data_IF_070210212515
#
_entry.id   IF_070210212515
#
_cell.length_a   1.000
_cell.length_b   1.000
_cell.length_c   1.000
_cell.angle_alpha   90.00
_cell.angle_beta   90.00
_cell.angle_gamma   90.00
#
_symmetry.space_group_name_H-M   'P 1'
#
loop_
_entity.id
_entity.type
_entity.pdbx_description
1 polymer ?
#
# COMPACT_ATOMS: atom_id res chain seq x y z
N UNK A 1 13.50 2.07 -13.92
CA UNK A 1 12.82 3.82 -13.81
C UNK A 1 11.77 3.21 -12.97
N UNK A 2 11.48 3.84 -11.94
CA UNK A 2 10.24 3.77 -11.34
C UNK A 2 9.39 4.71 -11.57
N UNK A 3 7.89 3.71 -12.47
CA UNK A 3 7.08 5.25 -12.62
C UNK A 3 6.25 5.21 -11.76
N UNK A 4 6.77 6.82 -11.20
CA UNK A 4 5.60 6.99 -10.26
C UNK A 4 4.33 7.43 -10.88
N UNK A 5 3.50 6.39 -11.22
CA UNK A 5 2.33 6.23 -12.12
C UNK A 5 1.41 7.48 -10.63
N UNK A 6 0.38 8.29 -11.44
CA UNK A 6 0.07 9.70 -11.23
C UNK A 6 -1.21 8.72 -10.09
N UNK A 7 -1.85 10.08 -9.05
CA UNK A 7 -2.56 9.48 -7.72
C UNK A 7 -4.03 8.77 -8.29
N UNK A 8 -3.97 9.10 -9.62
CA UNK A 8 -5.56 8.84 -10.35
C UNK A 8 -5.40 7.18 -10.12
N UNK A 9 -4.00 6.29 -10.73
CA UNK A 9 -3.73 5.19 -10.55
C UNK A 9 -4.35 4.24 -9.29
N UNK A 10 -3.32 5.41 -8.40
CA UNK A 10 -3.97 4.66 -6.55
C UNK A 10 -5.19 4.61 -6.68
N UNK A 11 -6.37 5.69 -6.67
CA UNK A 11 -7.59 5.50 -6.65
C UNK A 11 -8.23 4.58 -7.34
N UNK A 12 -7.66 4.70 -8.75
CA UNK A 12 -8.06 3.09 -8.95
C UNK A 12 -7.92 1.95 -8.95
N UNK A 13 -6.58 1.64 -7.96
CA UNK A 13 -6.51 0.81 -7.56
C UNK A 13 -7.06 0.51 -6.15
N UNK A 14 -7.63 1.57 -5.12
CA UNK A 14 -8.27 1.26 -4.07
C UNK A 14 -9.49 1.34 -4.35
N UNK A 15 -10.38 1.84 -5.03
CA UNK A 15 -11.73 1.15 -5.63
C UNK A 15 -11.88 -0.07 -6.10
N UNK A 16 -10.44 -0.52 -6.80
CA UNK A 16 -10.71 -1.93 -7.13
C UNK A 16 -10.45 -2.95 -5.81
N UNK A 17 -9.60 -2.40 -4.75
CA UNK A 17 -9.92 -3.35 -3.70
C UNK A 17 -11.15 -3.42 -3.12
N UNK A 18 -12.20 -2.58 -2.80
CA UNK A 18 -13.20 -2.65 -2.08
C UNK A 18 -14.28 -3.40 -2.93
N UNK A 19 -13.79 -3.40 -4.30
CA UNK A 19 -14.76 -4.56 -5.10
C UNK A 19 -14.09 -6.05 -5.12
N UNK A 20 -12.45 -6.11 -4.70
CA UNK A 20 -11.75 -7.40 -4.75
C UNK A 20 -12.04 -7.88 -3.60
N UNK A 21 -11.84 -6.98 -2.68
CA UNK A 21 -11.70 -7.53 -0.91
C UNK A 21 -12.20 -6.52 -0.11
N UNK A 22 -13.90 -6.36 0.15
CA UNK A 22 -14.29 -5.45 0.71
C UNK A 22 -14.38 -5.56 2.29
N UNK A 23 -13.69 -6.87 2.85
CA UNK A 23 -13.63 -7.61 4.23
C UNK A 23 -12.24 -6.99 4.90
N UNK A 24 -11.47 -7.47 3.73
CA UNK A 24 -10.07 -6.74 3.81
C UNK A 24 -10.07 -5.48 4.68
N UNK A 25 -10.78 -4.15 3.66
CA UNK A 25 -10.73 -2.80 3.94
C UNK A 25 -11.83 -2.44 4.76
N UNK A 26 -13.00 -3.15 5.15
CA UNK A 26 -13.60 -3.14 6.51
C UNK A 26 -12.63 -3.40 7.80
N UNK A 27 -11.53 -4.19 7.58
CA UNK A 27 -10.98 -4.66 8.99
C UNK A 27 -9.89 -3.92 9.36
N UNK A 28 -9.16 -2.63 7.87
CA UNK A 28 -8.70 -1.57 7.98
C UNK A 28 -8.68 -0.64 8.42
N UNK A 29 -9.96 -0.48 8.03
CA UNK A 29 -10.90 0.81 8.59
C UNK A 29 -11.52 0.77 10.02
N UNK A 30 -11.89 -0.11 10.53
CA UNK A 30 -12.05 -0.75 12.09
C UNK A 30 -11.12 -0.37 12.70
N UNK A 31 -9.54 -0.91 12.26
CA UNK A 31 -8.07 -0.49 13.34
C UNK A 31 -7.98 0.67 12.73
N UNK A 32 -8.05 1.44 11.53
CA UNK A 32 -7.89 3.43 11.70
C UNK A 32 -8.41 4.02 12.62
N UNK A 33 -9.76 3.38 12.74
CA UNK A 33 -10.43 3.92 13.39
C UNK A 33 -10.35 4.36 14.86
N UNK A 34 -9.39 3.79 15.50
CA UNK A 34 -8.91 4.13 16.32
C UNK A 34 -7.18 4.63 16.77
N UNK A 35 -6.94 5.24 15.60
CA UNK A 35 -5.42 5.29 15.35
C UNK A 35 -5.19 7.02 15.25
N UNK A 36 -4.40 7.17 15.44
CA UNK A 36 -3.88 8.60 15.01
C UNK A 36 -3.64 9.03 13.40
N UNK A 37 -3.79 10.42 12.64
CA UNK A 37 -3.46 10.36 11.50
C UNK A 37 -1.74 9.59 10.92
N UNK A 38 -0.96 9.88 11.72
CA UNK A 38 0.50 9.95 11.68
C UNK A 38 0.88 8.18 11.68
N UNK A 39 -0.02 7.79 12.62
CA UNK A 39 -0.10 6.24 12.57
C UNK A 39 -0.61 5.37 11.30
N UNK A 40 -1.72 5.94 10.83
CA UNK A 40 -2.28 5.79 9.80
C UNK A 40 -1.24 5.77 8.31
N UNK A 41 -0.37 6.71 8.89
CA UNK A 41 0.31 7.32 7.35
C UNK A 41 1.81 6.61 7.56
N UNK A 42 1.96 6.53 8.52
CA UNK A 42 3.46 4.95 9.18
C UNK A 42 2.67 3.71 8.53
N UNK A 43 1.61 3.59 8.76
CA UNK A 43 0.67 1.83 8.61
C UNK A 43 0.61 1.90 7.28
N UNK A 44 0.38 2.62 6.33
CA UNK A 44 0.33 3.31 4.75
C UNK A 44 2.03 2.71 4.11
N UNK A 45 3.19 3.65 4.99
CA UNK A 45 4.60 3.21 4.60
C UNK A 45 4.79 1.82 4.60
N UNK A 46 4.42 1.54 5.78
CA UNK A 46 5.04 -0.03 6.49
C UNK A 46 4.39 -0.95 4.67
N UNK A 47 3.12 -1.05 4.77
CA UNK A 47 2.19 -1.53 3.71
C UNK A 47 2.99 -1.31 2.27
N UNK A 48 3.63 -0.24 1.70
CA UNK A 48 4.28 -0.20 0.69
C UNK A 48 5.44 -0.80 0.65
N UNK A 49 6.38 -0.73 1.55
CA UNK A 49 7.22 -1.16 1.68
C UNK A 49 7.54 -2.97 1.62
N UNK A 50 6.52 -3.04 2.41
CA UNK A 50 6.11 -4.75 2.71
C UNK A 50 5.65 -5.78 0.74
N UNK A 51 4.62 -4.66 0.25
CA UNK A 51 4.65 -5.20 -0.84
C UNK A 51 5.82 -4.66 -1.95
N UNK A 52 6.38 -3.99 -1.68
CA UNK A 52 7.87 -3.65 -2.61
C UNK A 52 8.65 -5.14 -2.74
N UNK A 53 9.00 -5.28 -1.01
CA UNK A 53 10.09 -6.44 -0.61
C UNK A 53 9.19 -7.83 -1.23
N UNK A 54 7.91 -8.32 -1.36
CA UNK A 54 7.31 -9.26 -2.23
C UNK A 54 7.38 -9.33 -3.24
N UNK A 55 6.78 -7.73 -3.96
CA UNK A 55 7.51 -7.91 -5.08
C UNK A 55 8.58 -8.12 -6.25
N UNK A 56 9.78 -7.45 -5.41
CA UNK A 56 11.02 -8.32 -5.08
C UNK A 56 11.55 -9.21 -5.11
N UNK A 57 10.58 -10.06 -3.66
CA UNK A 57 10.74 -11.79 -4.09
C UNK A 57 10.82 -12.50 -4.98
N UNK A 58 9.16 -11.77 -5.31
CA UNK A 58 8.71 -13.14 -6.91
C UNK A 58 9.57 -12.19 -7.75
N UNK A 59 9.77 -10.96 -8.45
CA UNK A 59 11.02 -10.91 -9.34
C UNK A 59 12.20 -11.48 -9.42
N UNK A 60 12.65 -12.10 -7.92
CA UNK A 60 14.02 -12.05 -7.53
C UNK A 60 13.96 -14.14 -8.14
N UNK A 61 12.62 -14.61 -7.89
CA UNK A 61 12.57 -15.80 -7.96
C UNK A 61 11.97 -16.19 -9.58
N UNK A 62 11.34 -15.56 -10.24
CA UNK A 62 11.69 -15.39 -12.16
C UNK A 62 12.73 -15.68 -12.22
N UNK A 63 13.56 -14.53 -11.96
CA UNK A 63 15.06 -14.19 -12.69
C UNK A 63 15.75 -15.69 -12.33
N UNK A 64 16.16 -16.43 -11.06
CA UNK A 64 16.83 -17.54 -10.69
C UNK A 64 16.11 -18.92 -10.97
N UNK A 65 14.85 -18.60 -10.88
CA UNK A 65 14.18 -20.08 -11.21
C UNK A 65 13.46 -20.17 -12.43
N UNK A 66 13.07 -19.26 -13.15
CA UNK A 66 12.18 -18.84 -14.34
C UNK A 66 10.67 -19.02 -14.66
N UNK A 67 10.81 -19.23 -12.86
CA UNK A 67 8.95 -18.82 -12.39
C UNK A 67 9.22 -18.55 -10.69
N UNK A 68 8.27 -17.64 -10.58
CA UNK A 68 7.92 -17.31 -9.55
C UNK A 68 7.17 -17.99 -8.47
N UNK A 69 7.77 -18.76 -7.02
CA UNK A 69 7.01 -19.95 -6.30
C UNK A 69 5.55 -19.44 -6.29
N UNK A 70 4.62 -20.69 -5.92
CA UNK A 70 3.38 -20.01 -5.60
C UNK A 70 2.94 -19.55 -3.91
N UNK A 71 3.75 -19.21 -3.40
CA UNK A 71 4.05 -18.42 -1.94
C UNK A 71 4.52 -17.38 -1.88
N UNK A 72 5.76 -16.70 -3.24
CA UNK A 72 5.65 -15.36 -3.55
C UNK A 72 4.80 -15.00 -4.10
N UNK A 73 3.97 -15.66 -5.49
CA UNK A 73 3.00 -14.96 -5.83
C UNK A 73 1.90 -14.69 -5.10
N UNK A 74 1.12 -15.31 -4.05
CA UNK A 74 0.26 -15.10 -3.07
C UNK A 74 0.54 -14.00 -1.78
N UNK A 75 1.91 -14.09 -1.63
CA UNK A 75 2.30 -12.96 -1.03
C UNK A 75 2.25 -11.60 -1.65
N UNK A 76 3.19 -11.68 -2.82
CA UNK A 76 3.10 -10.07 -3.61
C UNK A 76 1.29 -9.69 -3.18
N UNK A 77 0.07 -10.10 -4.04
CA UNK A 77 -0.97 -10.07 -4.44
C UNK A 77 -1.86 -9.33 -3.10
N UNK A 78 -1.32 -10.45 -1.97
CA UNK A 78 -1.71 -9.66 -0.55
C UNK A 78 -1.20 -8.33 0.04
N UNK A 79 0.31 -8.17 -0.07
CA UNK A 79 0.63 -7.10 -0.01
C UNK A 79 0.47 -5.65 -0.84
N UNK A 80 0.02 -6.19 -2.14
CA UNK A 80 -0.63 -5.43 -2.91
C UNK A 80 -2.04 -5.17 -2.41
N UNK A 81 -2.49 -6.07 -2.16
CA UNK A 81 -4.18 -6.04 -1.47
C UNK A 81 -4.07 -5.56 -0.77
N UNK A 82 -2.96 -5.35 0.66
CA UNK A 82 -3.08 -4.58 1.87
C UNK A 82 -2.71 -3.16 1.93
N UNK A 83 -1.34 -2.84 0.81
CA UNK A 83 -1.48 -1.41 0.62
C UNK A 83 -2.18 -0.54 -0.33
N UNK A 84 -3.16 -1.62 -0.81
CA UNK A 84 -4.15 -0.11 -1.46
C UNK A 84 -5.35 -0.26 -0.85
N UNK A 85 -5.34 -1.12 0.36
CA UNK A 85 -6.75 -1.32 1.22
C UNK A 85 -6.20 0.17 2.59
N UNK A 86 -5.15 0.15 3.11
CA UNK A 86 -3.94 1.58 3.75
C UNK A 86 -4.13 2.60 3.02
N UNK A 87 -4.18 2.44 1.23
CA UNK A 87 -4.20 4.13 0.64
C UNK A 87 -5.71 4.31 0.56
N UNK A 88 -6.62 3.40 0.58
CA UNK A 88 -7.99 4.13 0.71
C UNK A 88 -8.39 4.61 2.03
N UNK A 89 -8.05 4.13 3.45
CA UNK A 89 -8.05 4.51 4.65
C UNK A 89 -8.00 5.87 4.61
N UNK A 90 -6.21 6.01 4.26
CA UNK A 90 -5.28 7.47 4.58
C UNK A 90 -6.16 8.29 3.72
N UNK A 91 -6.84 7.73 2.19
CA UNK A 91 -7.39 8.81 1.42
C UNK A 91 -8.59 9.58 2.68
N UNK A 92 -9.38 8.26 3.04
CA UNK A 92 -10.67 8.85 3.62
C UNK A 92 -10.47 9.85 4.42
N UNK A 93 -9.33 9.68 4.96
CA UNK A 93 -8.56 10.35 6.58
C UNK A 93 -8.35 11.56 6.13
N UNK A 94 -8.25 12.47 4.69
CA UNK A 94 -7.73 13.08 4.27
C UNK A 94 -5.67 13.72 4.35
N UNK A 95 -5.20 12.61 4.52
CA UNK A 95 -3.87 12.12 4.88
C UNK A 95 -3.06 12.35 3.41
N UNK A 96 -4.07 12.43 2.55
CA UNK A 96 -3.63 12.84 0.97
C UNK A 96 -3.80 13.84 0.51
N UNK A 97 -3.62 14.91 1.21
CA UNK A 97 -3.39 16.43 0.74
C UNK A 97 -2.03 16.34 0.96
N UNK A 98 -1.66 17.33 -0.28
CA UNK A 98 0.03 17.52 -0.47
C UNK A 98 0.90 17.90 0.37
N UNK A 99 0.11 18.65 1.49
CA UNK A 99 0.75 19.20 2.55
C UNK A 99 1.58 18.16 3.60
N UNK A 100 0.80 16.88 3.33
CA UNK A 100 1.61 16.09 4.55
C UNK A 100 2.69 15.33 4.08
N UNK A 101 3.13 15.22 2.59
CA UNK A 101 4.02 14.83 1.78
C UNK A 101 4.88 15.47 2.14
N UNK A 102 4.89 16.96 2.19
CA UNK A 102 5.86 18.04 2.26
C UNK A 102 6.26 18.11 3.75
N UNK A 103 5.27 17.68 4.32
CA UNK A 103 5.88 17.74 6.01
C UNK A 103 6.66 16.66 6.66
N UNK A 104 6.32 15.50 5.90
CA UNK A 104 8.06 14.28 6.32
C UNK A 104 9.02 14.66 5.18
N UNK A 105 8.82 15.58 4.33
CA UNK A 105 10.27 15.60 3.66
C UNK A 105 11.21 17.17 4.08
N UNK A 106 10.03 17.92 4.79
CA UNK A 106 11.10 19.12 5.88
C UNK A 106 11.53 19.23 6.62
N UNK A 107 11.34 18.08 7.85
CA UNK A 107 11.88 17.84 9.30
C UNK A 107 13.11 17.79 9.83
N UNK A 108 13.90 18.61 8.38
CA UNK A 108 15.38 18.36 9.04
C UNK A 108 15.84 20.13 10.19
N UNK A 109 15.70 19.90 11.53
CA UNK A 109 15.82 20.80 12.42
C UNK A 109 17.18 19.61 13.31
#
# INVERSE_FOLDING_TARGET
MFHLNSFEEIAGVAHGIEVLNPALVTRIRRAADGMGRHEIAARLADAITEAADAAHIRAFEEAQFGDASADAIVDCEYHEELAAAWSLVAAEHQLVSPDLLYSLDGSVH
#
